data_IF_146896044244
#
_entry.id   IF_146896044244
#
_cell.length_a   1.000
_cell.length_b   1.000
_cell.length_c   1.000
_cell.angle_alpha   90.00
_cell.angle_beta   90.00
_cell.angle_gamma   90.00
#
_symmetry.space_group_name_H-M   'P 1'
#
loop_
_entity.id
_entity.type
_entity.pdbx_description
1 polymer ?
#
# COMPACT_ATOMS: atom_id res chain seq x y z
N UNK A 1 11.90 -7.91 -7.98
CA UNK A 1 11.17 -7.24 -8.62
C UNK A 1 10.22 -5.54 -8.30
N UNK A 2 9.20 -5.58 -7.22
CA UNK A 2 8.75 -4.88 -6.70
C UNK A 2 9.84 -3.96 -6.00
N UNK A 3 10.37 -4.08 -5.58
CA UNK A 3 11.34 -2.68 -4.72
C UNK A 3 12.17 -2.21 -5.55
N UNK A 4 12.48 -2.42 -6.81
CA UNK A 4 12.92 -1.65 -8.11
C UNK A 4 12.07 -0.93 -8.78
N UNK A 5 10.58 -1.11 -9.20
CA UNK A 5 9.54 -0.85 -9.88
C UNK A 5 8.98 0.18 -8.59
N UNK A 6 8.92 0.14 -7.33
CA UNK A 6 8.79 0.90 -6.08
C UNK A 6 9.78 2.36 -6.15
N UNK A 7 10.96 2.05 -6.37
CA UNK A 7 11.97 3.09 -6.54
C UNK A 7 12.37 3.48 -7.49
N UNK A 8 12.48 2.99 -8.73
CA UNK A 8 12.43 3.98 -10.12
C UNK A 8 11.06 4.73 -9.98
N UNK A 9 9.83 4.21 -9.62
CA UNK A 9 8.12 5.03 -9.84
C UNK A 9 8.88 6.19 -9.04
N UNK A 10 9.46 6.69 -7.65
CA UNK A 10 9.86 7.17 -6.80
C UNK A 10 10.30 8.21 -7.42
N UNK A 11 11.32 7.82 -7.76
CA UNK A 11 12.47 8.65 -8.60
C UNK A 11 11.68 9.23 -9.99
N UNK A 12 10.81 9.07 -10.50
CA UNK A 12 10.11 9.54 -11.96
C UNK A 12 9.12 10.34 -11.43
N UNK A 13 8.86 10.13 -9.87
CA UNK A 13 7.21 11.38 -9.15
C UNK A 13 8.11 12.48 -8.68
N UNK A 14 9.70 12.14 -8.18
CA UNK A 14 9.99 13.30 -7.93
C UNK A 14 10.54 14.13 -8.97
N UNK A 15 11.22 13.90 -9.91
CA UNK A 15 11.83 14.75 -11.62
C UNK A 15 10.30 15.23 -11.59
N UNK A 16 8.86 15.46 -11.37
CA UNK A 16 8.01 15.78 -11.54
C UNK A 16 7.26 16.42 -10.60
N UNK A 17 8.07 16.81 -9.44
CA UNK A 17 7.62 17.74 -8.09
C UNK A 17 6.85 17.35 -7.43
N UNK A 18 5.99 15.98 -7.47
CA UNK A 18 5.14 15.44 -6.50
C UNK A 18 5.85 15.52 -5.26
N UNK A 19 5.01 15.65 -4.03
CA UNK A 19 5.39 16.09 -2.91
C UNK A 19 5.40 14.32 -1.90
N UNK A 20 3.94 13.43 -2.57
CA UNK A 20 4.32 12.34 -1.89
C UNK A 20 3.61 11.43 -2.64
N UNK A 21 3.37 9.73 -2.57
CA UNK A 21 2.96 8.96 -2.57
C UNK A 21 2.81 8.26 -2.21
N UNK A 22 1.25 8.01 -1.68
CA UNK A 22 0.35 7.04 -1.50
C UNK A 22 0.16 5.51 -2.15
N UNK A 23 0.16 4.70 -1.30
CA UNK A 23 -0.42 3.37 -1.49
C UNK A 23 -1.46 2.47 -0.58
N UNK A 24 -2.12 1.70 -0.87
CA UNK A 24 -3.15 0.78 -0.25
C UNK A 24 -3.31 -0.35 -0.70
N UNK A 25 -3.35 -1.39 0.37
CA UNK A 25 -3.09 -2.72 0.37
C UNK A 25 -4.39 -3.38 1.17
N UNK A 26 -4.63 -4.27 1.13
CA UNK A 26 -5.53 -5.16 2.32
C UNK A 26 -5.01 -5.47 3.25
N UNK A 27 -5.78 -5.69 4.64
CA UNK A 27 -5.41 -5.92 5.91
C UNK A 27 -4.85 -7.73 5.89
N UNK A 28 -5.44 -8.19 4.70
CA UNK A 28 -4.62 -9.34 4.91
C UNK A 28 -3.23 -9.70 3.94
N UNK A 29 -2.96 -8.72 3.22
CA UNK A 29 -1.70 -8.71 2.35
C UNK A 29 -0.80 -8.34 3.21
N UNK A 30 -0.50 -9.37 4.03
CA UNK A 30 0.97 -9.14 5.28
C UNK A 30 2.31 -8.84 4.34
N UNK A 31 2.77 -9.77 3.28
CA UNK A 31 3.46 -9.63 2.48
C UNK A 31 4.15 -8.23 1.98
N UNK A 32 2.77 -7.19 1.78
CA UNK A 32 2.56 -6.35 0.68
C UNK A 32 2.73 -5.24 2.62
N UNK A 33 2.04 -5.00 3.63
CA UNK A 33 2.02 -4.41 4.32
C UNK A 33 3.83 -4.00 5.18
N UNK A 34 4.65 -5.43 5.06
CA UNK A 34 6.63 -5.43 5.21
C UNK A 34 7.16 -4.56 4.10
N UNK A 35 6.33 -5.18 3.00
CA UNK A 35 7.04 -4.47 2.14
C UNK A 35 7.06 -2.99 1.62
N UNK A 36 6.07 -2.93 2.02
CA UNK A 36 5.78 -0.80 2.33
C UNK A 36 6.79 -0.30 2.95
N UNK A 37 6.54 -0.96 4.34
CA UNK A 37 7.52 -0.68 5.68
C UNK A 37 8.50 -0.09 5.35
N UNK A 38 9.33 -1.69 4.76
CA UNK A 38 10.43 -1.90 4.23
C UNK A 38 11.04 -0.86 3.27
N UNK A 39 9.88 -0.30 2.49
CA UNK A 39 10.76 0.77 1.37
C UNK A 39 10.39 2.24 1.60
N UNK A 40 10.26 2.48 3.34
CA UNK A 40 9.77 3.52 3.84
C UNK A 40 8.80 4.42 3.88
N UNK A 41 7.90 3.54 3.59
CA UNK A 41 6.17 4.16 3.35
C UNK A 41 5.99 3.92 4.71
N UNK A 42 5.39 5.33 5.47
CA UNK A 42 4.49 4.93 6.53
C UNK A 42 3.01 5.18 6.89
N UNK A 43 2.42 4.08 7.76
CA UNK A 43 1.31 3.59 7.78
C UNK A 43 0.48 4.75 8.40
N UNK A 44 -0.86 5.35 7.54
CA UNK A 44 -1.75 6.56 7.74
C UNK A 44 -2.44 6.44 8.10
N UNK A 45 -3.52 5.50 7.33
CA UNK A 45 -5.14 5.52 7.25
C UNK A 45 -5.32 4.19 7.63
N UNK A 46 -6.82 3.32 7.88
CA UNK A 46 -7.43 2.15 7.42
C UNK A 46 -8.84 2.60 7.14
N UNK A 47 -9.22 2.02 6.16
CA UNK A 47 -10.46 2.73 5.29
C UNK A 47 -11.22 1.08 5.72
N UNK A 48 -11.99 0.88 6.98
CA UNK A 48 -12.92 0.24 7.61
C UNK A 48 -13.47 -0.09 6.29
N UNK A 49 -14.06 -1.75 6.42
CA UNK A 49 -15.09 -2.56 4.98
C UNK A 49 -14.56 -1.45 4.23
N UNK A 50 -13.68 -1.31 3.43
CA UNK A 50 -13.06 -1.09 2.12
C UNK A 50 -13.96 -2.30 0.87
N UNK A 51 -13.27 -3.52 1.27
CA UNK A 51 -13.62 -4.75 0.80
C UNK A 51 -14.69 -5.59 0.98
N UNK A 52 -15.72 -5.28 1.88
CA UNK A 52 -16.38 -5.44 2.31
C UNK A 52 -18.12 -4.83 0.97
N UNK A 53 -17.92 -4.23 0.47
CA UNK A 53 -19.08 -4.12 -0.73
C UNK A 53 -18.71 -5.17 -2.13
N UNK A 54 -17.56 -6.03 -1.65
CA UNK A 54 -17.14 -6.93 -2.81
C UNK A 54 -18.27 -7.81 -3.29
N UNK A 55 -18.44 -8.09 -4.12
CA UNK A 55 -19.55 -9.46 -4.27
C UNK A 55 -18.98 -11.08 -3.81
N UNK A 56 -17.35 -11.04 -3.88
CA UNK A 56 -16.96 -12.30 -3.32
C UNK A 56 -16.34 -12.07 -2.67
N UNK A 57 -15.61 -12.76 -1.34
CA UNK A 57 -15.22 -12.23 0.19
C UNK A 57 -13.66 -12.75 -0.62
N UNK A 58 -12.77 -12.27 0.00
CA UNK A 58 -11.28 -12.20 -0.77
C UNK A 58 -10.56 -12.73 0.40
N UNK A 59 -9.91 -13.47 0.46
CA UNK A 59 -9.09 -14.02 1.31
C UNK A 59 -7.56 -14.50 1.22
N UNK A 60 -6.66 -14.01 1.92
CA UNK A 60 -5.31 -14.68 1.74
C UNK A 60 -4.90 -14.93 2.92
N UNK A 61 -3.88 -15.90 2.77
CA UNK A 61 -3.62 -16.77 4.16
C UNK A 61 -3.98 -17.03 5.27
N UNK A 62 -5.40 -17.18 4.69
CA UNK A 62 -6.54 -17.30 5.71
C UNK A 62 -7.13 -16.02 6.52
N UNK A 63 -6.52 -15.22 5.67
CA UNK A 63 -6.69 -13.87 6.50
C UNK A 63 -8.18 -13.38 5.74
N UNK A 64 -9.34 -12.81 6.08
CA UNK A 64 -10.60 -11.96 5.26
C UNK A 64 -9.64 -10.59 4.71
N UNK A 65 -9.83 -10.44 3.61
CA UNK A 65 -9.24 -8.74 3.19
C UNK A 65 -10.77 -7.93 3.36
N UNK A 66 -10.94 -7.26 4.38
CA UNK A 66 -11.71 -6.66 4.49
C UNK A 66 -11.42 -4.86 4.95
N UNK A 67 -10.44 -4.48 5.29
CA UNK A 67 -10.09 -3.16 5.52
C UNK A 67 -8.39 -2.70 4.28
N UNK A 68 -8.61 -1.32 3.84
CA UNK A 68 -7.64 -1.23 3.03
C UNK A 68 -6.50 -0.59 4.25
N UNK A 69 -5.25 -1.02 4.12
CA UNK A 69 -4.33 -0.28 4.98
C UNK A 69 -3.91 0.56 3.86
N UNK A 70 -3.85 2.21 4.74
CA UNK A 70 -3.00 3.00 3.47
C UNK A 70 -1.95 3.71 4.08
N UNK A 71 -0.90 3.44 3.21
CA UNK A 71 0.80 4.31 3.72
C UNK A 71 0.81 5.37 2.64
N UNK A 72 1.77 6.13 3.82
CA UNK A 72 2.20 7.42 2.47
C UNK A 72 3.36 7.06 2.84
N UNK A 73 4.45 8.25 1.63
CA UNK A 73 6.22 8.37 1.73
C UNK A 73 6.29 9.84 1.26
N UNK A 74 6.65 10.53 1.60
CA UNK A 74 7.34 11.82 1.26
C UNK A 74 8.67 11.42 0.66
N UNK A 75 8.01 12.52 -0.86
CA UNK A 75 9.42 12.27 -1.82
C UNK A 75 10.06 13.26 -2.00
N UNK A 76 10.26 14.47 -0.81
CA UNK A 76 11.17 15.57 -0.82
C UNK A 76 12.83 14.85 -0.88
#
# INVERSE_FOLDING_TARGET
MGKKIIAEAIQLYRLKNYKKMIVGTANSSIANIAFYQKAGFRLTEIKKGFFDKYPVAIYEDGIRAQDMIMFEKYLD
#
